data_IF_717041640490
#
_entry.id   IF_717041640490
#
_cell.length_a   1.000
_cell.length_b   1.000
_cell.length_c   1.000
_cell.angle_alpha   90.00
_cell.angle_beta   90.00
_cell.angle_gamma   90.00
#
_symmetry.space_group_name_H-M   'P 1'
#
loop_
_entity.id
_entity.type
_entity.pdbx_description
1 polymer ?
#
# COMPACT_ATOMS: atom_id res chain seq x y z
N UNK A 1 16.88 0.29 -9.09
CA UNK A 1 15.71 0.67 -7.76
C UNK A 1 16.22 2.43 -7.90
N UNK A 2 17.49 2.72 -7.33
CA UNK A 2 17.38 4.07 -7.56
C UNK A 2 17.42 5.56 -8.15
N UNK A 3 17.45 5.03 -9.59
CA UNK A 3 16.59 6.10 -10.19
C UNK A 3 15.49 5.95 -10.69
N UNK A 4 14.32 4.54 -10.52
CA UNK A 4 13.01 4.93 -10.31
C UNK A 4 12.74 5.43 -8.78
N UNK A 5 13.51 5.30 -7.82
CA UNK A 5 13.01 6.38 -6.25
C UNK A 5 13.43 7.64 -6.81
N UNK A 6 14.51 8.32 -7.37
CA UNK A 6 14.46 9.45 -8.00
C UNK A 6 13.49 10.35 -8.89
N UNK A 7 13.05 9.01 -10.23
CA UNK A 7 12.09 9.75 -10.97
C UNK A 7 10.25 9.83 -10.06
N UNK A 8 10.13 8.83 -9.13
CA UNK A 8 9.53 9.52 -8.04
C UNK A 8 9.45 10.29 -6.98
N UNK A 9 10.44 10.90 -6.87
CA UNK A 9 11.30 11.91 -6.24
C UNK A 9 10.81 11.34 -4.52
N UNK A 10 11.21 10.34 -4.16
CA UNK A 10 11.29 9.72 -2.72
C UNK A 10 12.59 10.37 -2.25
N UNK A 11 13.46 10.71 -3.29
CA UNK A 11 14.88 11.19 -2.56
C UNK A 11 14.79 12.86 -1.54
N UNK A 12 13.66 13.32 -1.94
CA UNK A 12 13.41 14.60 -1.17
C UNK A 12 12.83 14.22 0.02
N UNK A 13 12.44 13.05 -0.11
CA UNK A 13 11.42 12.87 1.72
C UNK A 13 12.43 11.89 2.22
N UNK A 14 13.78 11.78 1.87
CA UNK A 14 14.48 10.65 2.95
C UNK A 14 15.81 11.14 2.87
N UNK A 15 16.57 11.07 3.45
CA UNK A 15 17.76 11.50 3.84
C UNK A 15 18.50 10.33 2.55
N UNK A 16 19.92 10.07 2.72
CA UNK A 16 21.12 9.30 1.69
C UNK A 16 20.66 8.33 2.20
N UNK A 17 20.69 8.10 3.55
CA UNK A 17 21.33 6.70 4.74
C UNK A 17 19.88 6.43 4.67
N UNK A 18 18.89 6.69 4.62
CA UNK A 18 16.89 6.15 4.77
C UNK A 18 16.85 5.69 3.01
N UNK A 19 17.44 6.56 2.06
CA UNK A 19 16.93 6.16 0.94
C UNK A 19 17.93 4.56 0.45
N UNK A 20 19.03 4.19 1.13
CA UNK A 20 19.76 3.30 0.89
C UNK A 20 19.39 2.22 1.99
N UNK A 21 18.94 2.59 2.86
CA UNK A 21 17.89 1.34 4.13
C UNK A 21 16.84 0.90 3.26
N UNK A 22 16.05 1.87 2.23
CA UNK A 22 14.67 1.44 1.50
C UNK A 22 15.33 0.93 0.20
N UNK A 23 16.02 1.11 -0.36
CA UNK A 23 16.59 0.03 -1.33
C UNK A 23 17.44 -0.85 -1.04
N UNK A 24 17.87 -0.97 0.55
CA UNK A 24 18.62 -2.65 0.90
C UNK A 24 17.16 -3.38 1.09
N UNK A 25 15.87 -2.92 1.44
CA UNK A 25 14.62 -3.51 1.92
C UNK A 25 14.02 -4.35 0.51
N UNK A 26 13.96 -2.76 -0.53
CA UNK A 26 13.36 -3.45 -1.96
C UNK A 26 14.14 -4.84 -2.78
N UNK A 27 15.69 -4.21 -2.44
CA UNK A 27 16.44 -5.31 -3.10
C UNK A 27 16.02 -6.17 -2.12
N UNK A 28 16.35 -6.47 -0.88
CA UNK A 28 15.95 -7.98 -0.36
C UNK A 28 14.73 -8.48 -0.87
N UNK A 29 13.97 -7.76 -1.14
CA UNK A 29 12.42 -8.36 -1.51
C UNK A 29 12.10 -8.95 -2.63
N UNK A 30 12.69 -8.19 -3.83
CA UNK A 30 13.16 -9.00 -5.06
C UNK A 30 14.05 -9.90 -5.56
N UNK A 31 15.05 -10.51 -4.54
CA UNK A 31 15.99 -11.46 -4.41
C UNK A 31 15.27 -12.79 -3.59
N UNK A 32 14.53 -12.17 -2.55
CA UNK A 32 14.26 -13.61 -1.14
C UNK A 32 12.60 -13.51 -1.26
N UNK A 33 12.00 -12.84 -1.97
CA UNK A 33 10.23 -12.34 -1.89
C UNK A 33 9.61 -11.98 -0.93
N UNK A 34 8.39 -12.08 -0.45
CA UNK A 34 7.42 -11.22 0.36
C UNK A 34 7.80 -12.01 2.02
N UNK A 35 8.45 -12.80 2.10
CA UNK A 35 8.91 -13.09 3.44
C UNK A 35 9.30 -12.92 4.33
N UNK A 36 10.73 -11.83 3.22
CA UNK A 36 11.62 -11.36 4.22
C UNK A 36 11.87 -10.94 5.64
N UNK A 37 12.47 -11.42 6.29
CA UNK A 37 12.24 -11.13 7.89
C UNK A 37 13.72 -9.99 7.79
N UNK A 38 13.72 -9.27 8.87
CA UNK A 38 14.61 -7.95 9.01
C UNK A 38 16.42 -8.62 8.86
N UNK A 39 16.32 -9.96 9.37
CA UNK A 39 17.74 -10.90 9.22
C UNK A 39 17.70 -10.75 8.02
N UNK A 40 17.21 -11.12 6.71
CA UNK A 40 17.07 -11.71 5.48
C UNK A 40 17.64 -10.51 4.92
N UNK A 41 17.24 -8.97 5.09
CA UNK A 41 17.83 -7.35 4.33
C UNK A 41 19.45 -7.46 5.10
N UNK A 42 19.63 -8.04 6.26
CA UNK A 42 21.05 -7.85 6.62
C UNK A 42 22.15 -9.18 5.44
N UNK A 43 21.27 -9.50 5.02
CA UNK A 43 22.17 -10.44 4.20
C UNK A 43 22.36 -10.18 2.79
N UNK A 44 21.65 -9.47 2.15
CA UNK A 44 22.24 -8.72 1.55
C UNK A 44 22.51 -6.66 1.04
N UNK A 45 22.70 -6.40 2.54
CA UNK A 45 23.08 -5.19 2.63
C UNK A 45 24.56 -5.65 3.64
N UNK A 46 25.40 -4.30 3.70
CA UNK A 46 26.76 -4.61 4.59
C UNK A 46 26.26 -4.19 5.80
N UNK A 47 24.57 -3.93 6.07
CA UNK A 47 24.32 -3.36 7.15
C UNK A 47 23.84 -4.37 8.44
N UNK A 48 23.97 -4.09 9.78
CA UNK A 48 23.60 -5.40 10.83
C UNK A 48 21.78 -5.22 10.68
N UNK A 49 21.41 -6.53 10.46
CA UNK A 49 20.02 -6.33 11.28
C UNK A 49 18.89 -5.44 12.13
N UNK A 50 19.87 -4.93 13.08
CA UNK A 50 19.28 -3.81 13.88
C UNK A 50 19.23 -2.72 13.34
N UNK A 51 20.33 -2.25 12.41
CA UNK A 51 19.75 -0.95 11.66
C UNK A 51 19.06 -0.95 10.58
N UNK A 52 18.44 -1.59 10.15
CA UNK A 52 17.29 -1.91 9.50
C UNK A 52 16.14 -1.93 10.17
N UNK A 53 16.24 -2.51 11.41
CA UNK A 53 15.23 -3.08 12.09
C UNK A 53 14.70 -1.52 12.28
N UNK A 54 16.21 -0.64 13.23
CA UNK A 54 15.77 0.92 13.74
C UNK A 54 15.12 1.57 13.11
N UNK A 55 15.71 1.81 11.37
CA UNK A 55 14.57 2.15 10.31
C UNK A 55 13.14 2.06 10.36
N UNK A 56 13.10 1.36 10.83
CA UNK A 56 11.86 1.20 9.73
C UNK A 56 10.24 0.99 11.30
N UNK A 57 11.34 0.79 12.48
CA UNK A 57 10.57 1.59 13.93
C UNK A 57 10.90 3.04 14.54
N UNK A 58 11.87 3.79 13.79
CA UNK A 58 12.44 4.82 14.74
C UNK A 58 13.03 5.58 13.40
N UNK A 59 12.95 5.55 12.51
CA UNK A 59 13.61 6.67 11.22
C UNK A 59 12.52 7.40 11.65
N UNK A 60 13.43 8.95 11.21
CA UNK A 60 11.99 9.91 11.48
C UNK A 60 12.55 10.51 10.24
N UNK A 61 11.02 10.19 9.15
CA UNK A 61 10.93 10.42 7.99
C UNK A 61 9.30 11.24 7.52
N UNK A 62 9.02 11.74 6.87
CA UNK A 62 7.29 12.35 6.94
C UNK A 62 6.95 11.47 6.17
N UNK A 63 6.33 10.21 6.29
CA UNK A 63 5.45 9.44 5.76
C UNK A 63 4.47 9.84 4.88
N UNK A 64 3.52 10.50 5.52
CA UNK A 64 2.56 11.72 4.96
C UNK A 64 2.59 12.60 3.38
N UNK A 65 3.77 13.02 4.01
CA UNK A 65 4.61 13.85 3.07
C UNK A 65 4.83 12.79 1.08
N UNK A 66 5.35 11.82 1.76
CA UNK A 66 5.94 10.87 0.51
C UNK A 66 4.85 10.15 0.48
N UNK A 67 3.70 8.94 1.13
CA UNK A 67 2.45 8.65 0.62
C UNK A 67 2.20 9.73 -0.75
N UNK A 68 1.73 11.26 -0.07
CA UNK A 68 1.06 12.46 -1.17
C UNK A 68 1.88 12.04 -2.20
N UNK A 69 3.23 12.32 -2.54
CA UNK A 69 3.99 12.81 -3.55
C UNK A 69 3.54 11.34 -4.52
N UNK A 70 3.99 9.76 -3.62
CA UNK A 70 3.43 8.72 -4.64
C UNK A 70 2.14 8.87 -5.06
N UNK A 71 1.22 8.87 -4.63
CA UNK A 71 -0.24 8.95 -5.06
C UNK A 71 -0.21 9.90 -6.19
N UNK A 72 0.57 11.65 -6.36
CA UNK A 72 0.64 12.13 -7.15
C UNK A 72 1.20 11.87 -8.18
N UNK A 73 2.47 10.92 -7.96
CA UNK A 73 3.45 10.35 -9.62
C UNK A 73 2.15 9.23 -9.73
N UNK A 74 1.45 8.59 -8.90
CA UNK A 74 0.88 7.31 -9.93
C UNK A 74 -0.41 8.26 -10.45
N UNK A 75 -1.32 9.02 -10.11
CA UNK A 75 -2.10 9.57 -10.99
C UNK A 75 -1.53 10.35 -12.27
N UNK A 76 -0.26 11.22 -11.99
CA UNK A 76 0.38 11.58 -13.26
C UNK A 76 0.78 10.57 -14.37
N UNK A 77 1.31 9.22 -13.71
CA UNK A 77 1.62 8.06 -15.01
C UNK A 77 0.45 7.54 -15.63
N UNK A 78 -0.39 7.46 -14.70
CA UNK A 78 -1.82 6.20 -15.45
C UNK A 78 -2.54 7.14 -16.53
N UNK A 79 -2.58 8.78 -15.79
CA UNK A 79 -3.01 9.97 -16.28
C UNK A 79 -2.97 10.10 -18.20
N UNK A 80 -1.35 10.44 -17.67
CA UNK A 80 -0.70 10.22 -19.10
C UNK A 80 -1.04 9.23 -19.90
N UNK A 81 -0.81 8.18 -19.57
CA UNK A 81 -1.01 6.79 -20.02
C UNK A 81 -2.28 6.79 -20.70
N UNK A 82 -3.57 7.25 -20.09
CA UNK A 82 -4.82 7.30 -20.59
C UNK A 82 -4.88 8.37 -21.88
N UNK A 83 -4.36 8.96 -21.51
CA UNK A 83 -4.19 10.66 -22.76
C UNK A 83 -3.58 9.68 -23.68
N UNK A 84 -2.52 9.37 -23.56
CA UNK A 84 -1.64 8.78 -25.32
C UNK A 84 -2.07 7.73 -25.60
N UNK A 85 -3.13 6.51 -24.71
CA UNK A 85 -3.64 5.30 -25.74
C UNK A 85 -5.15 5.40 -26.04
N UNK A 86 -5.78 6.53 -25.44
CA UNK A 86 -7.25 6.35 -25.25
C UNK A 86 -7.52 5.74 -24.15
N UNK A 87 -7.22 4.93 -23.92
CA UNK A 87 -8.11 3.46 -22.78
C UNK A 87 -8.50 4.22 -21.26
N UNK A 88 -9.82 3.62 -21.17
CA UNK A 88 -10.33 3.60 -19.58
C UNK A 88 -9.12 3.83 -19.02
N UNK A 89 -9.52 4.12 -17.77
CA UNK A 89 -8.94 3.83 -16.51
C UNK A 89 -10.02 3.30 -15.41
N UNK A 90 -9.49 1.94 -14.92
CA UNK A 90 -10.06 1.54 -13.92
C UNK A 90 -9.78 1.40 -12.55
N UNK A 91 -10.20 2.18 -11.57
CA UNK A 91 -10.04 2.18 -10.05
C UNK A 91 -10.27 1.20 -9.69
N UNK A 92 -9.80 -0.13 -8.63
CA UNK A 92 -9.82 -1.38 -8.89
C UNK A 92 -9.59 -1.39 -7.23
N UNK A 93 -10.61 -1.75 -6.63
CA UNK A 93 -10.64 -1.95 -4.73
C UNK A 93 -10.58 -3.27 -4.17
N UNK A 94 -10.22 -3.73 -3.69
CA UNK A 94 -10.00 -5.09 -2.92
C UNK A 94 -9.17 -4.62 -1.35
N UNK A 95 -9.02 -5.96 -0.48
CA UNK A 95 -8.85 -6.11 0.59
C UNK A 95 -8.47 -7.59 0.85
N UNK A 96 -7.58 -7.55 1.23
CA UNK A 96 -6.91 -8.72 2.09
C UNK A 96 -6.25 -8.86 3.29
N UNK A 97 -6.22 -9.81 4.30
CA UNK A 97 -5.61 -10.24 5.54
C UNK A 97 -4.39 -11.09 5.20
N UNK A 98 -3.43 -10.34 5.51
CA UNK A 98 -2.13 -10.25 6.08
C UNK A 98 -2.18 -11.44 7.08
N UNK A 99 -2.23 -12.98 7.22
CA UNK A 99 -2.34 -14.16 7.96
C UNK A 99 -1.65 -13.80 9.47
N UNK A 100 -1.38 -13.73 10.65
CA UNK A 100 -0.77 -13.58 11.40
C UNK A 100 -0.77 -15.03 12.64
N UNK A 101 0.09 -15.63 13.25
CA UNK A 101 -0.19 -16.31 14.55
C UNK A 101 -0.61 -15.62 15.79
N UNK A 102 -1.52 -15.99 16.77
CA UNK A 102 -2.51 -14.97 17.69
C UNK A 102 -1.07 -15.02 18.76
N UNK A 103 -0.83 -13.99 19.24
CA UNK A 103 0.06 -14.06 20.34
C UNK A 103 -0.45 -14.34 21.51
N UNK A 104 0.58 -15.21 23.12
CA UNK A 104 -0.36 -16.04 23.46
C UNK A 104 -1.12 -14.42 24.41
N UNK A 105 -2.18 -14.98 25.01
CA UNK A 105 -2.56 -13.42 26.04
C UNK A 105 -1.49 -12.66 27.15
N UNK A 106 -0.59 -13.61 27.16
CA UNK A 106 0.74 -13.59 27.97
C UNK A 106 1.70 -12.50 27.36
N UNK A 107 1.32 -12.45 26.04
CA UNK A 107 2.57 -11.12 25.17
C UNK A 107 1.96 -10.11 25.92
N UNK A 108 3.67 -9.88 26.38
CA UNK A 108 3.87 -8.46 27.01
C UNK A 108 3.45 -7.02 25.60
N UNK A 109 3.99 -7.99 24.39
CA UNK A 109 3.73 -6.81 23.32
C UNK A 109 2.72 -7.55 21.87
N UNK A 110 1.95 -7.17 22.63
CA UNK A 110 0.63 -7.80 21.23
C UNK A 110 0.92 -6.81 19.90
N UNK A 111 0.88 -7.42 18.90
CA UNK A 111 0.68 -7.22 17.41
C UNK A 111 -0.10 -6.18 17.09
N UNK A 112 0.37 -4.88 17.06
CA UNK A 112 -0.11 -3.73 17.22
C UNK A 112 -1.08 -3.74 15.71
N UNK A 113 -2.20 -3.06 15.91
CA UNK A 113 -3.38 -2.97 14.92
C UNK A 113 -3.77 -4.43 14.45
N UNK A 114 -3.56 -5.23 14.76
CA UNK A 114 -4.03 -6.94 13.85
C UNK A 114 -5.12 -7.66 15.13
N UNK A 115 -6.56 -7.82 14.75
CA UNK A 115 -7.30 -8.41 14.34
C UNK A 115 -7.74 -9.64 13.98
N UNK A 116 -9.17 -10.51 14.37
CA UNK A 116 -9.93 -10.90 13.88
C UNK A 116 -10.87 -10.38 12.88
N UNK A 117 -10.37 -10.80 11.94
CA UNK A 117 -11.39 -10.26 10.51
C UNK A 117 -12.12 -11.91 9.75
N UNK A 118 -13.18 -11.87 9.33
CA UNK A 118 -13.78 -12.83 8.81
C UNK A 118 -13.21 -12.69 7.31
N UNK A 119 -12.47 -14.14 7.25
CA UNK A 119 -11.89 -14.30 5.32
C UNK A 119 -12.83 -14.96 4.80
N UNK A 120 -13.36 -14.78 4.08
CA UNK A 120 -13.96 -15.48 3.10
C UNK A 120 -13.01 -16.83 2.40
N UNK A 121 -12.00 -16.25 2.01
CA UNK A 121 -10.74 -17.54 1.42
C UNK A 121 -10.77 -18.48 2.34
N UNK A 122 -11.10 -18.38 3.50
CA UNK A 122 -10.73 -19.41 5.06
C UNK A 122 -11.89 -20.02 5.50
N UNK A 123 -13.28 -19.15 4.83
CA UNK A 123 -14.47 -19.75 5.66
C UNK A 123 -14.60 -19.48 7.33
N UNK A 124 -13.64 -18.94 7.78
CA UNK A 124 -12.95 -18.47 9.26
C UNK A 124 -12.94 -17.59 9.61
N UNK A 125 -12.82 -17.14 10.59
CA UNK A 125 -12.08 -15.78 11.31
C UNK A 125 -10.45 -16.36 11.17
N UNK A 126 -10.04 -15.26 10.96
CA UNK A 126 -8.05 -14.79 10.94
C UNK A 126 -8.29 -14.07 11.38
N UNK A 127 -6.92 -14.03 12.45
CA UNK A 127 -6.05 -13.23 12.85
C UNK A 127 -4.97 -12.56 12.10
N UNK A 128 -5.03 -10.57 12.50
CA UNK A 128 -3.68 -10.92 11.01
C UNK A 128 -4.03 -9.02 11.12
N UNK A 129 -3.57 -8.43 10.01
CA UNK A 129 -3.62 -7.21 9.42
C UNK A 129 -4.42 -6.60 8.42
N UNK A 130 -5.92 -6.39 8.33
CA UNK A 130 -6.45 -6.72 6.81
C UNK A 130 -6.33 -5.34 6.50
N UNK A 131 -6.32 -5.18 4.41
CA UNK A 131 -5.41 -3.76 4.31
C UNK A 131 -6.65 -3.86 3.32
N UNK A 132 -6.61 -2.57 3.15
CA UNK A 132 -7.95 -2.04 1.87
C UNK A 132 -6.93 -1.50 0.76
N UNK A 133 -6.42 -2.47 -0.10
CA UNK A 133 -6.12 -1.73 -1.63
C UNK A 133 -6.85 -0.70 -2.73
N UNK A 134 -6.38 0.07 -3.03
CA UNK A 134 -6.64 0.84 -4.09
C UNK A 134 -5.86 1.33 -5.43
N UNK A 135 -6.14 0.32 -6.69
CA UNK A 135 -5.09 0.23 -7.77
C UNK A 135 -5.85 1.13 -8.72
N UNK A 136 -4.86 1.89 -9.36
CA UNK A 136 -4.96 2.49 -10.45
C UNK A 136 -4.80 1.68 -11.78
N UNK A 137 -5.06 1.04 -12.90
CA UNK A 137 -4.75 0.92 -13.98
C UNK A 137 -5.38 1.15 -15.71
N UNK A 138 -4.46 0.92 -16.18
CA UNK A 138 -4.98 1.82 -18.00
C UNK A 138 -3.51 0.82 -18.57
N UNK A 139 -3.94 0.38 -19.70
CA UNK A 139 -3.52 0.06 -20.34
C UNK A 139 -2.76 -0.82 -20.25
N UNK A 140 -2.74 -2.02 -19.64
CA UNK A 140 -1.71 -3.32 -19.23
C UNK A 140 -0.73 -2.88 -18.09
N UNK A 141 -0.96 -1.06 -17.36
CA UNK A 141 0.10 -0.77 -16.58
C UNK A 141 -1.11 -0.20 -15.26
N UNK A 142 -0.68 -1.56 -14.11
CA UNK A 142 -1.29 -1.48 -12.72
C UNK A 142 -0.47 -0.71 -11.64
N UNK A 143 -1.20 0.34 -10.90
CA UNK A 143 -0.31 0.49 -10.16
C UNK A 143 -0.93 0.73 -8.87
N UNK A 144 -0.87 0.54 -7.29
CA UNK A 144 -1.26 0.76 -5.80
C UNK A 144 -1.26 2.45 -5.58
N UNK A 145 -2.48 2.75 -5.83
CA UNK A 145 -2.68 4.33 -5.40
C UNK A 145 -2.55 4.48 -3.58
N UNK A 146 -2.99 3.59 -3.55
CA UNK A 146 -3.38 3.63 -1.92
C UNK A 146 -3.27 1.95 -0.94
N UNK A 147 -2.93 1.92 0.21
CA UNK A 147 -2.83 0.64 0.61
C UNK A 147 -2.88 1.39 2.19
N UNK A 148 -4.10 1.00 2.82
CA UNK A 148 -4.42 1.38 4.38
C UNK A 148 -4.75 0.28 5.41
N UNK A 149 -4.30 0.49 6.03
CA UNK A 149 -4.10 -0.56 6.97
C UNK A 149 -5.65 -0.05 7.81
N UNK A 150 -6.30 -1.37 7.73
CA UNK A 150 -7.68 -1.23 8.46
C UNK A 150 -7.60 -1.02 9.61
N UNK A 151 -7.11 -0.52 10.66
CA UNK A 151 -7.65 -0.72 12.28
C UNK A 151 -8.91 -0.47 13.01
N UNK A 152 -10.18 -1.17 12.21
CA UNK A 152 -11.69 -0.90 12.55
C UNK A 152 -11.68 1.00 13.49
N UNK A 153 -10.99 1.91 13.30
CA UNK A 153 -11.30 3.05 13.66
C UNK A 153 -12.67 4.10 12.83
N UNK A 154 -12.29 3.53 10.91
CA UNK A 154 -13.19 3.85 10.16
C UNK A 154 -13.85 2.34 9.47
N UNK A 155 -15.01 2.35 8.86
CA UNK A 155 -15.12 1.59 8.02
C UNK A 155 -14.27 1.25 6.57
N UNK A 156 -14.72 -0.07 5.85
CA UNK A 156 -14.00 -0.09 4.86
C UNK A 156 -14.42 0.82 3.63
N UNK A 157 -15.97 0.91 3.72
CA UNK A 157 -16.64 1.75 2.65
C UNK A 157 -15.93 2.99 3.15
N UNK A 158 -16.25 3.54 4.35
CA UNK A 158 -15.56 5.09 4.52
C UNK A 158 -14.61 5.31 4.21
N UNK A 159 -13.54 4.44 4.34
CA UNK A 159 -11.87 4.29 3.64
C UNK A 159 -11.78 4.75 2.26
N UNK A 160 -12.79 3.82 1.50
CA UNK A 160 -13.05 3.77 -0.02
C UNK A 160 -13.59 5.30 -0.67
N UNK A 161 -14.21 5.82 0.41
CA UNK A 161 -15.18 6.87 0.02
C UNK A 161 -14.25 8.19 0.12
N UNK A 162 -13.53 8.25 0.84
CA UNK A 162 -12.64 9.25 1.72
C UNK A 162 -11.38 8.90 0.46
N UNK A 163 -11.07 8.04 -0.40
CA UNK A 163 -9.94 8.10 -0.84
C UNK A 163 -10.26 8.78 -2.45
N UNK A 164 -12.07 7.79 -2.68
CA UNK A 164 -12.80 8.32 -4.20
C UNK A 164 -12.75 10.15 -4.16
N UNK A 165 -12.94 10.75 -3.07
CA UNK A 165 -12.83 12.43 -2.93
C UNK A 165 -11.48 12.79 -2.93
N UNK A 166 -10.09 12.13 -2.64
CA UNK A 166 -8.79 12.12 -3.11
C UNK A 166 -8.45 12.33 -4.80
N UNK A 167 -9.07 11.50 -5.15
CA UNK A 167 -8.60 11.36 -6.56
C UNK A 167 -9.36 12.75 -7.48
N UNK A 168 -7.94 12.94 -8.38
CA UNK A 168 -8.61 13.88 -8.97
C UNK A 168 -9.62 13.49 -10.32
N UNK A 169 -10.37 14.33 -10.64
CA UNK A 169 -11.31 13.86 -12.17
C UNK A 169 -10.54 13.45 -13.16
N UNK A 170 -10.60 12.22 -13.86
CA UNK A 170 -10.38 11.34 -14.73
C UNK A 170 -10.22 12.44 -16.07
N UNK A 171 -8.97 12.26 -17.07
CA UNK A 171 -8.77 12.90 -18.34
C UNK A 171 -9.89 12.24 -19.80
N UNK A 172 -9.92 10.93 -18.74
CA UNK A 172 -10.97 9.71 -19.78
C UNK A 172 -11.78 8.92 -18.98
N UNK A 173 -12.63 8.03 -19.65
CA UNK A 173 -13.87 7.61 -19.54
C UNK A 173 -13.20 6.62 -18.16
N UNK A 174 -13.39 6.32 -17.04
CA UNK A 174 -13.17 5.70 -15.61
C UNK A 174 -14.21 4.91 -15.28
N UNK A 175 -13.66 3.27 -14.55
CA UNK A 175 -14.07 2.46 -14.02
C UNK A 175 -13.93 2.07 -13.05
N UNK A 176 -14.99 1.99 -12.06
CA UNK A 176 -14.90 1.30 -10.74
C UNK A 176 -15.10 -0.06 -10.53
N UNK A 177 -14.28 -0.98 -10.14
CA UNK A 177 -14.29 -1.95 -10.23
C UNK A 177 -13.87 -3.00 -8.72
N UNK A 178 -14.92 -3.59 -8.06
CA UNK A 178 -14.61 -3.62 -6.51
C UNK A 178 -14.88 -5.01 -6.49
N UNK A 179 -15.16 -5.81 -5.14
CA UNK A 179 -16.26 -6.75 -4.73
C UNK A 179 -17.79 -6.60 -4.67
N UNK A 180 -18.29 -7.27 -4.73
CA UNK A 180 -20.02 -7.19 -4.41
C UNK A 180 -20.39 -6.30 -2.84
N UNK A 181 -18.98 -6.84 -1.78
CA UNK A 181 -19.16 -6.27 -0.68
C UNK A 181 -19.24 -4.95 -0.51
N UNK A 182 -18.29 -3.68 -0.93
CA UNK A 182 -18.53 -2.66 -1.45
C UNK A 182 -19.51 -2.05 -2.43
N UNK A 183 -20.31 -2.83 -3.02
CA UNK A 183 -21.91 -2.18 -3.62
C UNK A 183 -22.51 -1.40 -3.01
N UNK A 184 -22.12 -0.68 -2.15
CA UNK A 184 -23.60 0.45 -1.70
C UNK A 184 -23.58 1.74 -2.40
N UNK A 185 -24.81 2.01 -2.14
CA UNK A 185 -25.35 3.13 -3.13
C UNK A 185 -24.13 4.41 -2.75
N UNK A 186 -23.77 4.66 -1.53
CA UNK A 186 -22.93 5.41 -0.69
C UNK A 186 -21.36 5.49 -1.67
N UNK A 187 -20.94 4.64 -2.08
CA UNK A 187 -19.74 4.14 -2.81
C UNK A 187 -20.09 4.60 -4.08
N UNK A 188 -21.03 4.14 -4.62
CA UNK A 188 -21.49 4.24 -6.31
C UNK A 188 -21.47 5.74 -6.39
N UNK A 189 -22.55 6.68 -5.68
CA UNK A 189 -21.91 8.17 -5.43
C UNK A 189 -20.72 8.66 -5.21
N UNK A 190 -19.89 7.97 -4.75
CA UNK A 190 -18.76 9.01 -4.48
C UNK A 190 -17.86 9.01 -5.82
N UNK A 191 -18.38 8.03 -6.91
CA UNK A 191 -17.71 7.45 -7.96
C UNK A 191 -18.23 8.92 -9.16
N UNK A 192 -19.16 8.93 -9.00
CA UNK A 192 -20.03 9.92 -10.20
C UNK A 192 -19.52 11.26 -10.71
#
# INVERSE_FOLDING_TARGET
IYNYLKALKIHHFLSDIYLQHLMTIIVSVFLRGYRGKTVDFSITSQHHRTTVDYFLNHGKWNDSALQKALKSSIVELIYQEARSSGQPIFCIVDDTIASHIKPSSQALHPIEAAYFHQSHLKGRQDYGHQVVSVMLSCNGITLNYAVILYDKTKSKIKIVQDIATELPEAPVISYFLCDSWYTSAGIMKSFL
#
